data_IF_520281668947
#
_entry.id   IF_520281668947
#
_cell.length_a   1.000
_cell.length_b   1.000
_cell.length_c   1.000
_cell.angle_alpha   90.00
_cell.angle_beta   90.00
_cell.angle_gamma   90.00
#
_symmetry.space_group_name_H-M   'P 1'
#
loop_
_entity.id
_entity.type
_entity.pdbx_description
1 polymer ?
#
# COMPACT_ATOMS: atom_id res chain seq x y z
N UNK A 1 -8.89 3.80 3.23
CA UNK A 1 -8.08 3.35 2.17
C UNK A 1 -8.19 3.81 0.92
N UNK A 2 -7.74 4.78 -0.18
CA UNK A 2 -7.80 4.83 -1.34
C UNK A 2 -7.84 3.81 -2.18
N UNK A 3 -8.28 4.47 -3.55
CA UNK A 3 -8.27 3.32 -4.28
C UNK A 3 -6.92 2.56 -4.59
N UNK A 4 -5.46 4.01 -4.96
CA UNK A 4 -4.16 3.47 -5.32
C UNK A 4 -4.05 2.92 -4.16
N UNK A 5 -3.86 3.51 -2.92
CA UNK A 5 -3.82 2.64 -1.66
C UNK A 5 -3.38 1.18 -1.93
N UNK A 6 -4.81 0.88 -2.04
CA UNK A 6 -5.75 -0.44 -1.96
C UNK A 6 -5.41 -0.85 -3.34
N UNK A 7 -4.46 -0.87 -4.50
CA UNK A 7 -3.69 -1.57 -5.68
C UNK A 7 -2.62 -1.95 -5.30
N UNK A 8 -1.72 -0.95 -4.26
CA UNK A 8 -0.47 -1.37 -4.03
C UNK A 8 -0.62 -2.36 -3.12
N UNK A 9 -1.25 -2.07 -1.74
CA UNK A 9 -1.40 -2.91 -0.68
C UNK A 9 -1.49 -4.42 -1.27
N UNK A 10 -2.50 -4.60 -2.37
CA UNK A 10 -2.72 -5.53 -3.31
C UNK A 10 -1.89 -6.46 -3.96
N UNK A 11 -0.56 -5.23 -4.09
CA UNK A 11 0.88 -6.05 -5.00
C UNK A 11 1.52 -6.43 -3.85
N UNK A 12 1.89 -5.83 -2.57
CA UNK A 12 2.85 -6.17 -1.45
C UNK A 12 1.82 -7.01 -0.72
N UNK A 13 0.85 -7.10 -0.97
CA UNK A 13 0.30 -8.93 -0.63
C UNK A 13 0.17 -10.25 -1.02
N UNK A 14 0.54 -10.12 -2.50
CA UNK A 14 0.88 -11.02 -3.69
C UNK A 14 1.50 -12.36 -2.86
N UNK A 15 2.49 -12.06 -2.28
CA UNK A 15 2.91 -13.47 -1.15
C UNK A 15 2.82 -13.26 -0.05
N UNK A 16 1.24 -12.95 0.35
CA UNK A 16 0.96 -13.49 1.57
C UNK A 16 -0.28 -15.20 1.46
N UNK A 17 -0.43 -15.59 2.50
CA UNK A 17 -1.40 -16.54 2.42
C UNK A 17 -3.00 -15.94 1.89
N UNK A 18 -3.50 -16.95 0.82
CA UNK A 18 -4.45 -16.56 0.78
C UNK A 18 -5.72 -16.39 1.78
N UNK A 19 -5.67 -17.09 2.80
CA UNK A 19 -6.74 -17.05 3.96
C UNK A 19 -6.62 -15.76 4.65
N UNK A 20 -5.11 -15.43 4.64
CA UNK A 20 -4.64 -13.97 5.59
C UNK A 20 -4.93 -12.81 4.87
N UNK A 21 -5.15 -12.92 3.40
CA UNK A 21 -4.92 -11.35 2.67
C UNK A 21 -5.72 -10.29 3.12
N UNK A 22 -7.17 -10.65 3.08
CA UNK A 22 -8.48 -9.96 3.43
C UNK A 22 -8.13 -9.34 4.40
N UNK A 23 -7.84 -9.82 5.85
CA UNK A 23 -7.65 -9.76 7.16
C UNK A 23 -6.82 -8.60 7.50
N UNK A 24 -5.15 -8.87 6.44
CA UNK A 24 -4.16 -7.60 6.21
C UNK A 24 -4.80 -6.73 5.69
N UNK A 25 -5.61 -6.70 4.13
CA UNK A 25 -5.46 -5.42 3.72
C UNK A 25 -6.70 -4.69 4.74
N UNK A 26 -7.74 -5.79 5.54
CA UNK A 26 -8.46 -4.68 6.60
C UNK A 26 -7.80 -4.24 7.42
N UNK A 27 -6.79 -4.76 8.03
CA UNK A 27 -6.00 -4.38 9.14
C UNK A 27 -5.50 -2.78 8.45
N UNK A 28 -4.74 -2.88 7.42
CA UNK A 28 -3.94 -1.41 6.42
C UNK A 28 -5.02 -0.33 6.85
N UNK A 29 -5.96 -0.85 6.40
CA UNK A 29 -7.47 -0.24 5.75
C UNK A 29 -7.51 0.72 7.11
N UNK A 30 -8.35 0.08 8.10
CA UNK A 30 -8.34 0.22 9.83
C UNK A 30 -6.95 1.31 10.29
N UNK A 31 -5.54 1.12 9.78
CA UNK A 31 -4.55 1.47 10.62
C UNK A 31 -4.26 2.89 9.72
N UNK A 32 -4.72 2.54 8.59
CA UNK A 32 -4.85 4.44 7.85
C UNK A 32 -5.45 5.25 8.27
N UNK A 33 -6.69 4.35 8.37
CA UNK A 33 -8.10 5.62 9.13
C UNK A 33 -7.99 6.12 10.49
N UNK A 34 -6.87 5.47 11.28
CA UNK A 34 -6.81 5.56 12.88
C UNK A 34 -5.48 6.74 12.62
N UNK A 35 -4.86 6.83 11.61
CA UNK A 35 -3.38 8.32 12.03
C UNK A 35 -3.79 9.52 12.37
N UNK A 36 -3.21 10.09 12.73
CA UNK A 36 -3.25 11.35 12.93
C UNK A 36 -3.87 11.90 11.81
N UNK A 37 -4.55 13.50 11.98
CA UNK A 37 -5.59 13.82 10.70
C UNK A 37 -4.14 14.74 9.53
N UNK A 38 -3.31 15.31 10.32
CA UNK A 38 -1.78 15.52 9.33
C UNK A 38 -1.09 14.96 8.43
N UNK A 39 -0.98 13.72 9.33
CA UNK A 39 -0.41 12.50 8.76
C UNK A 39 -1.19 12.13 7.71
N UNK A 40 -2.52 11.39 8.03
CA UNK A 40 -3.46 11.18 7.09
C UNK A 40 -3.45 11.93 5.95
N UNK A 41 -3.55 13.36 5.65
CA UNK A 41 -4.03 14.22 4.95
C UNK A 41 -2.49 14.51 3.71
N UNK A 42 -1.65 14.19 4.38
CA UNK A 42 -0.21 14.01 3.76
C UNK A 42 -0.87 12.51 2.98
N UNK A 43 -0.82 11.18 3.51
CA UNK A 43 -0.65 9.95 2.88
C UNK A 43 -1.69 10.06 1.80
N UNK A 44 -2.46 10.64 2.31
CA UNK A 44 -3.60 10.49 1.27
C UNK A 44 -3.21 11.18 0.11
N UNK A 45 -2.52 12.78 0.22
CA UNK A 45 -1.97 13.98 -1.24
C UNK A 45 -1.10 13.06 -1.71
N UNK A 46 -0.39 12.47 -1.19
CA UNK A 46 0.97 11.36 -2.21
C UNK A 46 0.07 10.41 -2.70
N UNK A 47 -1.10 9.28 -1.88
CA UNK A 47 -2.04 8.46 -2.74
C UNK A 47 -2.79 8.82 -3.79
N UNK A 48 -3.30 10.01 -3.65
CA UNK A 48 -3.65 11.46 -4.99
C UNK A 48 -2.62 11.13 -5.97
N UNK A 49 -1.32 11.66 -5.75
CA UNK A 49 -0.45 12.43 -6.72
C UNK A 49 -0.62 10.98 -7.59
N UNK A 50 -0.02 9.80 -6.65
CA UNK A 50 0.57 8.65 -7.24
C UNK A 50 -0.60 8.04 -8.25
N UNK A 51 -1.19 8.25 -7.94
CA UNK A 51 -3.03 7.96 -8.32
C UNK A 51 -2.83 7.72 -9.93
N UNK A 52 -3.14 9.56 -10.29
CA UNK A 52 -2.71 10.67 -11.17
C UNK A 52 -1.75 10.07 -11.87
N UNK A 53 -0.64 10.03 -11.73
CA UNK A 53 0.75 9.58 -12.51
C UNK A 53 0.30 8.43 -12.98
N UNK A 54 0.06 7.32 -12.71
CA UNK A 54 -0.28 5.64 -12.96
C UNK A 54 -1.63 5.90 -13.87
N UNK A 55 -2.72 6.56 -13.71
CA UNK A 55 -3.79 6.84 -14.58
C UNK A 55 -3.04 7.44 -15.78
N UNK A 56 -2.81 8.38 -15.85
CA UNK A 56 -1.70 8.92 -16.95
C UNK A 56 -1.01 8.08 -17.81
N UNK A 57 0.16 7.16 -17.09
CA UNK A 57 0.47 6.18 -17.76
C UNK A 57 0.11 4.51 -18.54
N UNK A 58 -1.33 4.26 -17.47
CA UNK A 58 -1.86 3.45 -18.22
C UNK A 58 -2.73 3.78 -19.34
N UNK A 59 -3.02 5.01 -19.84
CA UNK A 59 -3.18 5.55 -21.01
C UNK A 59 -2.12 5.21 -21.92
N UNK A 60 -0.97 5.84 -21.85
CA UNK A 60 -0.27 5.37 -22.90
C UNK A 60 0.61 3.67 -22.69
N UNK A 61 0.59 2.70 -21.93
CA UNK A 61 0.32 2.09 -21.67
C UNK A 61 -0.27 1.04 -20.94
N UNK A 62 -0.94 -0.02 -20.70
CA UNK A 62 -1.35 -0.90 -19.91
C UNK A 62 -0.71 -1.36 -18.52
N UNK A 63 -0.68 -0.94 -17.43
CA UNK A 63 0.13 -1.35 -16.66
C UNK A 63 -0.18 -2.05 -15.13
N UNK A 64 0.23 -2.95 -14.58
CA UNK A 64 -0.17 -3.75 -13.51
C UNK A 64 -0.30 -3.09 -11.80
N UNK A 65 -0.43 -3.57 -11.10
CA UNK A 65 -0.45 -2.78 -9.99
C UNK A 65 1.31 -3.54 -9.49
N UNK A 66 1.60 -4.29 -10.11
CA UNK A 66 3.03 -4.93 -9.50
C UNK A 66 4.07 -4.16 -10.83
N UNK A 67 3.84 -3.73 -11.54
CA UNK A 67 5.00 -2.53 -12.31
C UNK A 67 4.57 -1.29 -11.47
N UNK A 68 3.27 -0.80 -11.23
CA UNK A 68 2.91 0.33 -10.63
C UNK A 68 4.22 -0.02 -9.39
N UNK A 69 4.02 -0.76 -8.06
CA UNK A 69 5.19 -1.02 -7.03
C UNK A 69 6.57 -0.95 -7.43
N UNK A 70 6.87 -1.78 -8.60
CA UNK A 70 8.39 -2.06 -8.86
C UNK A 70 8.96 -0.65 -9.36
N UNK A 71 7.83 0.42 -10.02
CA UNK A 71 8.33 1.56 -10.05
C UNK A 71 8.50 2.34 -9.34
N UNK A 72 7.75 3.02 -7.91
CA UNK A 72 7.74 3.46 -7.12
C UNK A 72 8.63 2.99 -6.10
N UNK A 73 8.98 1.82 -5.91
CA UNK A 73 10.56 1.01 -4.73
C UNK A 73 11.53 1.63 -5.89
N UNK A 74 11.71 2.14 -7.36
CA UNK A 74 12.33 2.31 -7.90
C UNK A 74 13.17 4.01 -7.92
N UNK A 75 11.72 4.49 -7.39
CA UNK A 75 11.35 6.31 -8.26
C UNK A 75 12.84 7.21 -7.53
N UNK A 76 13.44 7.83 -8.14
CA UNK A 76 14.51 8.62 -7.07
C UNK A 76 14.41 9.64 -6.40
N UNK A 77 12.75 9.71 -6.58
CA UNK A 77 12.54 10.66 -4.89
C UNK A 77 11.99 10.09 -3.72
N UNK A 78 13.13 10.20 -2.58
CA UNK A 78 13.41 9.17 -1.17
C UNK A 78 11.92 9.16 -0.79
N UNK A 79 10.80 10.59 -0.69
CA UNK A 79 9.81 10.53 -0.17
C UNK A 79 8.70 9.40 -0.74
N UNK A 80 8.62 9.01 -2.25
CA UNK A 80 7.85 8.40 -2.52
C UNK A 80 8.54 6.63 -2.65
N UNK A 81 9.63 6.56 -2.20
CA UNK A 81 10.45 5.68 -1.57
C UNK A 81 9.28 4.67 -0.39
N UNK A 82 9.85 6.11 0.58
CA UNK A 82 9.47 6.18 1.94
C UNK A 82 7.74 5.97 2.22
N UNK A 83 6.69 6.32 1.35
CA UNK A 83 5.88 6.39 1.16
C UNK A 83 5.40 4.38 0.91
N UNK A 84 5.96 3.94 0.10
CA UNK A 84 5.95 2.33 -0.33
C UNK A 84 6.31 1.40 0.77
N UNK A 85 7.23 2.20 1.62
CA UNK A 85 8.25 1.58 2.76
C UNK A 85 6.87 1.52 4.17
N UNK A 86 6.30 2.51 4.11
CA UNK A 86 5.14 2.54 5.13
C UNK A 86 4.41 2.11 4.83
N UNK A 87 3.62 2.04 3.67
CA UNK A 87 2.63 0.16 3.57
C UNK A 87 3.16 -0.51 3.41
N UNK A 88 4.60 -0.68 3.31
CA UNK A 88 5.38 -2.13 3.58
C UNK A 88 5.30 -2.65 4.97
N UNK A 89 5.75 -1.78 5.82
CA UNK A 89 5.40 -1.70 6.99
C UNK A 89 4.22 -2.51 7.85
N UNK A 90 3.46 -1.59 7.37
CA UNK A 90 2.36 -2.08 7.70
C UNK A 90 1.39 -3.51 7.28
N UNK A 91 1.61 -3.61 5.92
CA UNK A 91 1.79 -5.25 5.30
C UNK A 91 2.37 -6.51 6.33
N UNK A 92 3.34 -5.94 6.43
CA UNK A 92 4.10 -6.89 7.84
C UNK A 92 4.03 -6.99 8.83
N UNK A 93 3.20 -5.50 9.90
CA UNK A 93 2.76 -5.48 11.27
C UNK A 93 1.51 -6.11 11.10
N UNK A 94 0.80 -6.12 10.08
CA UNK A 94 -0.93 -7.24 10.14
C UNK A 94 -0.46 -8.52 9.97
N UNK A 95 0.63 -8.89 9.20
CA UNK A 95 0.79 -10.65 8.53
C UNK A 95 1.34 -11.29 10.20
N UNK A 96 2.10 -10.56 10.98
CA UNK A 96 2.85 -10.76 12.05
C UNK A 96 1.95 -10.88 13.08
N UNK A 97 0.87 -10.11 13.43
CA UNK A 97 -0.04 -9.94 14.50
C UNK A 97 -1.11 -11.02 14.06
N UNK A 98 -1.75 -11.50 13.02
CA UNK A 98 -1.96 -12.54 12.57
C UNK A 98 -1.90 -13.87 12.70
N UNK A 99 -0.43 -14.02 12.20
CA UNK A 99 0.39 -15.18 12.80
C UNK A 99 0.46 -15.32 13.95
N UNK A 100 0.84 -14.35 14.93
CA UNK A 100 0.74 -14.28 15.90
C UNK A 100 -0.02 -14.67 17.44
N UNK A 101 -1.75 -14.34 16.41
CA UNK A 101 -2.96 -14.60 17.30
C UNK A 101 -3.01 -15.60 17.06
N UNK A 102 -2.46 -16.87 15.68
CA UNK A 102 -2.78 -17.95 15.52
C UNK A 102 -2.12 -18.67 16.73
N UNK A 103 -1.09 -18.60 17.02
CA UNK A 103 -0.09 -19.51 18.32
C UNK A 103 -0.47 -19.22 19.03
N UNK A 104 -1.78 -18.55 19.81
CA UNK A 104 -1.73 -18.39 20.95
C UNK A 104 -3.40 -19.40 21.55
#
# INVERSE_FOLDING_TARGET
MLPFERRIVDALTAGTLPEHRDAVIEHVALTLAAMPEVTRAGFAAESIAFGAWSAVRSRVRPTSAADDLARLERHPVSLVRQWVRALRALVLFAEQELIGAEAR
#
